data_IF_421970400127
#
_entry.id   IF_421970400127
#
_cell.length_a   1.000
_cell.length_b   1.000
_cell.length_c   1.000
_cell.angle_alpha   90.00
_cell.angle_beta   90.00
_cell.angle_gamma   90.00
#
_symmetry.space_group_name_H-M   'P 1'
#
loop_
_entity.id
_entity.type
_entity.pdbx_description
1 polymer ?
#
# COMPACT_ATOMS: atom_id res chain seq x y z
N UNK A 1 22.16 -17.84 27.68
CA UNK A 1 22.71 -18.27 28.78
C UNK A 1 21.73 -17.14 29.83
N UNK A 2 20.66 -17.02 29.58
CA UNK A 2 19.11 -16.23 30.38
C UNK A 2 17.94 -16.69 29.95
N UNK A 3 17.58 -17.70 29.74
CA UNK A 3 16.39 -18.62 30.04
C UNK A 3 16.07 -19.54 30.90
N UNK A 4 16.44 -19.74 32.30
CA UNK A 4 16.09 -20.51 33.03
C UNK A 4 15.80 -19.44 34.60
N UNK A 5 14.86 -19.98 35.66
CA UNK A 5 14.88 -19.64 36.80
C UNK A 5 13.77 -18.77 37.07
N UNK A 6 12.27 -19.21 36.73
CA UNK A 6 11.49 -17.99 36.89
C UNK A 6 10.02 -19.36 36.91
N UNK A 7 10.33 -20.33 37.09
CA UNK A 7 9.16 -21.49 37.48
C UNK A 7 8.33 -22.12 38.43
N UNK A 8 9.77 -21.94 39.99
CA UNK A 8 9.42 -22.75 40.53
C UNK A 8 9.09 -22.31 42.00
N UNK A 9 8.82 -20.63 42.47
CA UNK A 9 7.68 -20.07 43.57
C UNK A 9 6.50 -19.54 43.50
N UNK A 10 5.76 -19.92 42.59
CA UNK A 10 4.46 -19.46 42.30
C UNK A 10 3.39 -20.17 43.81
N UNK A 11 3.34 -20.15 44.73
CA UNK A 11 2.21 -20.77 45.90
C UNK A 11 1.13 -19.69 44.95
N UNK A 12 0.25 -20.74 45.38
CA UNK A 12 -1.15 -20.22 44.55
C UNK A 12 -1.54 -19.31 45.57
N UNK A 13 -1.80 -18.14 45.10
CA UNK A 13 -2.38 -17.15 45.72
C UNK A 13 -4.07 -17.34 46.69
N UNK A 14 -3.77 -17.14 47.58
CA UNK A 14 -5.22 -17.91 48.47
C UNK A 14 -6.32 -17.14 47.83
N UNK A 15 -6.40 -16.11 47.38
CA UNK A 15 -7.34 -15.00 47.46
C UNK A 15 -7.31 -14.22 46.37
N UNK A 16 -8.06 -14.06 45.27
CA UNK A 16 -8.15 -13.21 44.35
C UNK A 16 -7.72 -11.67 44.37
N UNK A 17 -7.59 -11.09 45.56
CA UNK A 17 -7.04 -9.77 45.53
C UNK A 17 -5.51 -9.96 45.30
N UNK A 18 -4.99 -11.16 45.92
CA UNK A 18 -3.36 -11.23 45.60
C UNK A 18 -3.10 -11.09 43.65
N UNK A 19 -3.93 -11.70 42.84
CA UNK A 19 -4.04 -11.63 41.49
C UNK A 19 -4.13 -10.37 41.13
N UNK A 20 -5.01 -9.41 41.74
CA UNK A 20 -5.00 -8.17 41.16
C UNK A 20 -4.04 -7.34 41.41
N UNK A 21 -3.38 -7.27 42.52
CA UNK A 21 -2.28 -6.66 43.20
C UNK A 21 -0.96 -6.96 42.34
N UNK A 22 -0.52 -8.16 41.61
CA UNK A 22 -0.11 -8.39 40.89
C UNK A 22 0.06 -8.06 40.06
N UNK A 23 -1.15 -8.03 39.33
CA UNK A 23 -0.92 -7.28 37.97
C UNK A 23 -0.87 -6.04 37.97
N UNK A 24 -1.81 -5.18 39.03
CA UNK A 24 -1.11 -3.99 39.01
C UNK A 24 0.27 -3.29 39.03
N UNK A 25 1.25 -4.03 39.90
CA UNK A 25 2.37 -4.09 39.97
C UNK A 25 3.17 -4.20 38.71
N UNK A 26 2.71 -5.05 37.87
CA UNK A 26 3.26 -5.92 36.51
C UNK A 26 2.52 -4.27 35.75
N UNK A 27 1.87 -3.66 35.61
CA UNK A 27 1.72 -2.82 34.76
C UNK A 27 2.27 -1.60 35.20
N UNK A 28 2.38 -1.38 36.60
CA UNK A 28 3.39 -0.19 36.80
C UNK A 28 4.79 -0.25 36.54
N UNK A 29 5.10 -1.14 37.00
CA UNK A 29 6.47 -2.09 36.18
C UNK A 29 6.66 -1.71 34.63
N UNK A 30 6.15 -1.75 33.99
CA UNK A 30 6.25 -1.83 32.59
C UNK A 30 5.86 -0.48 31.70
N UNK A 31 5.00 0.27 32.52
CA UNK A 31 5.13 2.38 32.45
C UNK A 31 5.67 2.23 32.72
N UNK A 32 6.78 2.31 33.67
CA UNK A 32 8.10 2.52 34.70
C UNK A 32 9.27 2.54 33.32
N UNK A 33 9.30 0.92 32.84
CA UNK A 33 10.33 0.78 31.65
C UNK A 33 9.82 1.34 30.43
N UNK A 34 8.82 1.81 30.52
CA UNK A 34 8.44 2.64 29.00
C UNK A 34 8.78 4.04 29.41
N UNK A 35 8.27 5.05 29.99
CA UNK A 35 8.78 6.81 30.65
C UNK A 35 10.29 6.63 30.62
N UNK A 36 10.67 5.31 31.13
CA UNK A 36 12.77 5.42 31.10
C UNK A 36 13.17 5.19 29.31
N UNK A 37 12.52 4.65 28.81
CA UNK A 37 13.06 3.96 27.47
C UNK A 37 12.39 6.07 26.12
N UNK A 38 10.84 6.04 26.94
CA UNK A 38 11.09 7.32 25.87
C UNK A 38 12.06 8.70 26.31
N UNK A 39 12.19 8.58 28.01
CA UNK A 39 13.22 10.08 28.04
C UNK A 39 14.82 9.60 27.61
N UNK A 40 15.10 8.36 27.61
CA UNK A 40 16.30 8.12 27.14
C UNK A 40 16.28 8.63 25.62
N UNK A 41 15.45 7.71 24.72
CA UNK A 41 15.31 8.24 23.30
C UNK A 41 15.18 10.24 23.24
N UNK A 42 14.11 10.90 24.11
CA UNK A 42 14.36 12.08 24.13
C UNK A 42 15.30 12.52 23.77
N UNK A 43 16.46 12.34 24.88
CA UNK A 43 17.75 12.71 25.34
C UNK A 43 18.68 12.76 23.85
N UNK A 44 18.55 11.17 23.22
CA UNK A 44 19.10 10.81 21.97
C UNK A 44 18.74 12.52 20.99
N UNK A 45 17.47 12.37 20.77
CA UNK A 45 17.08 13.03 19.39
C UNK A 45 17.20 14.52 20.08
N UNK A 46 17.82 15.54 21.17
CA UNK A 46 17.90 16.38 21.18
C UNK A 46 19.14 16.39 20.83
N UNK A 47 20.13 15.32 21.52
CA UNK A 47 21.61 15.66 21.04
C UNK A 47 21.51 15.38 19.42
N UNK A 48 21.21 14.32 18.52
CA UNK A 48 21.14 15.08 17.02
C UNK A 48 21.00 15.95 16.63
N UNK A 49 19.80 16.37 17.31
CA UNK A 49 19.49 17.66 16.54
C UNK A 49 20.51 18.87 17.13
N UNK A 50 20.90 18.89 18.22
CA UNK A 50 22.01 19.74 18.65
C UNK A 50 23.34 19.67 17.59
N UNK A 51 23.32 18.39 17.12
CA UNK A 51 24.74 17.96 16.38
C UNK A 51 24.48 18.84 14.92
N UNK A 52 23.26 18.68 14.31
CA UNK A 52 22.90 19.35 12.84
C UNK A 52 23.20 20.75 13.18
N UNK A 53 22.76 21.12 14.32
CA UNK A 53 22.61 22.77 14.14
C UNK A 53 23.98 23.10 14.26
N UNK A 54 24.86 22.57 14.85
CA UNK A 54 26.56 22.98 14.76
C UNK A 54 26.82 23.22 13.38
N UNK A 55 26.64 21.92 12.57
CA UNK A 55 26.81 21.68 11.37
C UNK A 55 26.47 22.98 10.34
N UNK A 56 25.10 23.40 10.52
CA UNK A 56 24.38 24.21 10.03
C UNK A 56 25.08 25.56 10.17
N UNK A 57 25.96 25.74 11.28
CA UNK A 57 26.02 27.00 11.62
C UNK A 57 27.62 26.79 11.55
N UNK A 58 28.41 25.80 10.69
CA UNK A 58 29.56 26.10 10.55
C UNK A 58 29.16 26.17 8.82
N UNK A 59 28.40 25.71 8.01
CA UNK A 59 28.35 25.42 6.90
C UNK A 59 27.60 27.23 6.17
N UNK A 60 27.05 27.56 6.90
CA UNK A 60 26.05 28.53 6.50
C UNK A 60 27.34 30.10 7.04
N UNK A 61 27.67 31.35 5.76
CA UNK A 61 28.03 32.73 6.02
C UNK A 61 27.05 33.25 6.83
N UNK A 62 27.42 34.34 7.54
CA UNK A 62 26.68 34.83 8.46
C UNK A 62 25.54 36.13 8.18
N UNK A 63 25.02 36.00 6.91
CA UNK A 63 23.98 37.11 6.34
C UNK A 63 22.81 36.15 6.01
N UNK A 64 23.15 34.78 6.00
CA UNK A 64 21.94 33.91 5.66
C UNK A 64 21.11 33.81 6.96
N UNK A 65 21.06 33.79 7.84
CA UNK A 65 20.72 33.35 9.31
C UNK A 65 19.05 34.27 9.61
N UNK A 66 18.56 35.19 8.63
CA UNK A 66 17.50 36.05 9.24
C UNK A 66 15.85 35.22 8.26
N UNK A 67 16.28 34.56 7.49
CA UNK A 67 15.27 33.73 6.55
C UNK A 67 14.99 32.11 6.83
N UNK A 68 16.35 31.81 7.46
CA UNK A 68 16.17 30.41 7.88
C UNK A 68 15.53 30.27 9.39
N UNK A 69 15.81 31.34 10.43
CA UNK A 69 15.24 30.99 11.55
C UNK A 69 13.41 30.83 11.65
N UNK A 70 12.85 31.27 10.76
CA UNK A 70 11.38 30.78 11.04
C UNK A 70 11.18 29.59 10.09
N UNK A 71 12.13 29.46 9.32
CA UNK A 71 11.67 28.20 8.59
C UNK A 71 12.52 26.68 9.62
N UNK A 72 13.15 27.30 10.38
CA UNK A 72 13.85 26.04 11.54
C UNK A 72 13.00 26.06 12.41
N UNK A 73 11.95 27.39 13.57
CA UNK A 73 10.66 27.05 14.24
C UNK A 73 9.90 26.48 13.47
N UNK A 74 9.64 26.10 12.64
CA UNK A 74 8.50 25.46 11.93
C UNK A 74 8.91 23.98 11.46
N UNK A 75 10.33 23.68 11.45
CA UNK A 75 11.53 22.36 11.68
C UNK A 75 11.22 22.09 13.01
N UNK A 76 11.77 22.61 13.57
CA UNK A 76 11.58 22.77 15.18
C UNK A 76 10.53 22.16 15.73
N UNK A 77 8.88 23.05 15.57
CA UNK A 77 7.80 22.29 15.74
C UNK A 77 7.24 21.34 15.20
N UNK A 78 7.31 20.96 13.88
CA UNK A 78 7.28 19.89 13.09
C UNK A 78 8.06 18.45 13.94
N UNK A 79 8.89 18.55 14.04
CA UNK A 79 9.74 17.63 14.55
C UNK A 79 9.23 17.20 15.94
N UNK A 80 9.19 17.99 16.75
CA UNK A 80 8.19 17.72 18.12
C UNK A 80 6.71 17.50 18.02
N UNK A 81 6.09 17.38 16.99
CA UNK A 81 4.76 17.10 16.81
C UNK A 81 4.83 15.79 16.36
N UNK A 82 5.97 14.99 15.44
CA UNK A 82 6.38 14.11 15.14
C UNK A 82 6.80 12.92 16.08
N UNK A 83 7.39 13.43 17.43
CA UNK A 83 7.74 13.09 18.60
C UNK A 83 6.47 12.61 19.15
N UNK A 84 5.76 13.80 19.53
CA UNK A 84 4.66 13.41 20.29
C UNK A 84 3.28 12.07 19.51
N UNK A 85 3.34 12.54 18.39
CA UNK A 85 2.42 11.43 17.57
C UNK A 85 3.31 9.92 17.33
N UNK A 86 4.72 10.01 17.52
CA UNK A 86 5.01 8.59 17.45
C UNK A 86 4.71 7.94 19.42
N UNK A 87 4.84 8.98 20.14
CA UNK A 87 4.62 8.68 21.42
C UNK A 87 3.10 7.49 21.71
N UNK A 88 2.27 8.91 20.75
CA UNK A 88 0.54 8.54 21.34
C UNK A 88 0.66 7.19 20.33
N UNK A 89 1.54 6.77 19.10
CA UNK A 89 0.84 5.53 18.40
C UNK A 89 1.30 4.58 19.68
N UNK A 90 2.54 4.64 20.17
CA UNK A 90 3.12 3.41 21.02
C UNK A 90 2.11 3.16 22.10
N UNK A 91 2.06 4.56 22.66
CA UNK A 91 0.49 4.19 24.06
C UNK A 91 -0.29 3.27 23.37
N UNK A 92 -0.90 4.04 22.33
CA UNK A 92 -2.09 2.89 21.86
C UNK A 92 -1.91 1.90 21.59
N UNK A 93 -0.85 1.33 21.02
CA UNK A 93 -0.63 -0.16 20.55
C UNK A 93 -0.14 -1.25 22.16
N UNK A 94 0.23 -0.47 22.99
CA UNK A 94 0.86 -0.92 24.36
C UNK A 94 -0.83 -1.09 24.73
N UNK A 95 -1.56 -0.14 24.96
CA UNK A 95 -2.86 -0.33 25.65
C UNK A 95 -3.81 -1.41 24.82
N UNK A 96 -3.52 -1.82 23.73
CA UNK A 96 -4.06 -2.89 22.74
C UNK A 96 -3.46 -4.18 23.37
N UNK A 97 -2.26 -4.03 23.32
CA UNK A 97 -1.48 -5.21 23.82
C UNK A 97 -1.83 -5.92 25.30
N UNK A 98 -2.45 -4.92 25.84
CA UNK A 98 -2.58 -4.94 27.80
C UNK A 98 -4.14 -5.96 27.44
N UNK A 99 -5.06 -5.11 26.49
CA UNK A 99 -6.15 -5.44 26.50
C UNK A 99 -6.38 -6.96 26.37
N UNK A 100 -5.47 -7.04 24.79
CA UNK A 100 -5.66 -8.37 24.25
C UNK A 100 -5.37 -9.58 25.69
N UNK A 101 -4.30 -9.54 26.24
CA UNK A 101 -3.50 -10.19 27.60
C UNK A 101 -4.32 -9.81 28.55
N UNK A 102 -5.64 -8.86 28.96
CA UNK A 102 -6.38 -9.17 29.88
C UNK A 102 -8.08 -9.75 29.22
N UNK A 103 -8.11 -10.07 28.01
CA UNK A 103 -9.10 -10.69 27.61
C UNK A 103 -8.71 -12.45 27.38
N UNK A 104 -7.42 -13.17 27.19
CA UNK A 104 -6.52 -13.85 27.29
C UNK A 104 -6.63 -14.52 28.87
N UNK A 105 -6.33 -13.74 29.60
CA UNK A 105 -6.82 -14.54 30.90
C UNK A 105 -7.90 -14.53 31.38
N UNK A 106 -9.16 -13.88 31.06
CA UNK A 106 -10.55 -13.79 31.34
C UNK A 106 -11.25 -15.04 30.74
N UNK A 107 -10.66 -15.00 29.46
CA UNK A 107 -11.23 -16.48 28.94
C UNK A 107 -10.47 -17.62 29.11
N UNK A 108 -9.48 -17.55 29.38
CA UNK A 108 -8.24 -19.09 30.72
C UNK A 108 -9.44 -19.22 31.62
N UNK A 109 -10.42 -18.10 32.92
CA UNK A 109 -10.86 -18.23 33.55
C UNK A 109 -12.11 -18.44 33.45
N UNK A 110 -12.76 -18.19 32.32
CA UNK A 110 -14.28 -19.25 32.03
C UNK A 110 -14.06 -20.46 31.26
N UNK A 111 -12.77 -20.75 30.58
CA UNK A 111 -12.88 -22.52 30.39
C UNK A 111 -12.74 -22.97 31.84
N UNK A 112 -11.44 -22.85 32.95
CA UNK A 112 -11.73 -23.24 34.17
C UNK A 112 -13.30 -23.42 35.07
N UNK A 113 -13.72 -22.67 35.17
CA UNK A 113 -14.51 -22.23 35.86
C UNK A 113 -15.63 -23.20 35.40
N UNK A 114 -15.92 -23.35 33.47
CA UNK A 114 -16.64 -24.35 33.11
C UNK A 114 -16.79 -25.79 33.23
N UNK A 115 -14.66 -26.10 33.25
CA UNK A 115 -14.35 -27.47 33.20
C UNK A 115 -14.87 -27.89 35.29
N UNK A 116 -14.50 -26.87 35.93
CA UNK A 116 -15.12 -26.96 36.98
C UNK A 116 -16.45 -27.80 37.56
N UNK A 117 -17.22 -26.78 36.53
CA UNK A 117 -18.89 -27.05 36.61
C UNK A 117 -19.33 -28.52 36.08
N UNK A 118 -18.47 -29.15 35.19
CA UNK A 118 -19.07 -30.40 34.53
C UNK A 118 -18.46 -31.93 35.22
N UNK A 119 -17.78 -31.63 35.91
CA UNK A 119 -17.52 -32.66 36.98
C UNK A 119 -18.63 -33.44 37.98
N UNK A 120 -19.57 -32.55 37.91
CA UNK A 120 -20.67 -32.90 38.99
C UNK A 120 -21.94 -34.00 38.51
N UNK A 121 -21.64 -34.35 37.24
CA UNK A 121 -22.97 -35.35 37.23
C UNK A 121 -22.09 -36.82 36.83
N UNK A 122 -22.48 -37.80 37.60
CA UNK A 122 -22.24 -39.19 37.42
C UNK A 122 -23.57 -39.38 36.81
N UNK A 123 -23.40 -40.33 35.73
CA UNK A 123 -24.68 -41.36 35.41
C UNK A 123 -25.11 -42.07 35.71
N UNK A 124 -26.77 -42.10 36.11
CA UNK A 124 -27.80 -43.47 36.68
C UNK A 124 -27.55 -44.10 35.34
N UNK A 125 -26.70 -45.91 35.94
CA UNK A 125 -27.01 -46.91 34.55
C UNK A 125 -29.08 -47.02 34.80
N UNK A 126 -28.98 -47.57 33.67
CA UNK A 126 -30.90 -48.57 33.40
C UNK A 126 -30.07 -49.33 32.69
N UNK A 127 -30.89 -50.53 32.60
CA UNK A 127 -30.50 -51.66 31.52
C UNK A 127 -32.12 -51.68 30.58
N UNK A 128 -31.60 -52.40 29.38
CA UNK A 128 -32.79 -52.67 28.82
C UNK A 128 -32.71 -52.67 27.27
N UNK A 129 -32.50 -53.72 26.71
CA UNK A 129 -32.34 -54.27 25.87
C UNK A 129 -33.67 -53.46 23.85
N UNK A 130 -33.58 -53.97 22.72
CA UNK A 130 -32.90 -54.46 21.88
C UNK A 130 -33.57 -53.79 20.55
N UNK A 131 -32.78 -53.61 19.54
CA UNK A 131 -32.70 -54.12 18.17
C UNK A 131 -33.79 -53.31 17.17
N UNK A 132 -32.90 -52.59 16.30
CA UNK A 132 -33.53 -52.67 14.52
C UNK A 132 -34.51 -52.12 13.39
N UNK A 133 -34.06 -51.83 12.74
CA UNK A 133 -34.22 -50.33 11.45
C UNK A 133 -35.48 -50.68 10.37
N UNK A 134 -35.71 -49.25 9.76
CA UNK A 134 -35.67 -49.34 8.48
C UNK A 134 -36.51 -48.27 8.03
N UNK A 135 -35.98 -47.73 7.13
CA UNK A 135 -36.45 -46.86 5.85
C UNK A 135 -37.62 -46.04 5.02
N UNK A 136 -37.10 -45.63 4.05
CA UNK A 136 -38.01 -45.23 3.03
C UNK A 136 -37.97 -43.75 2.78
N UNK A 137 -37.41 -43.16 1.66
CA UNK A 137 -38.05 -42.86 0.20
C UNK A 137 -39.01 -41.75 -0.21
N UNK A 138 -38.69 -41.02 -1.04
CA UNK A 138 -39.35 -40.57 -1.92
C UNK A 138 -39.85 -38.87 -1.50
N UNK A 139 -40.17 -38.22 -2.79
CA UNK A 139 -39.90 -38.24 -4.34
C UNK A 139 -40.34 -36.73 -4.64
N UNK A 140 -39.57 -36.50 -5.80
CA UNK A 140 -39.95 -35.08 -6.41
C UNK A 140 -41.59 -34.49 -6.65
N UNK A 141 -42.22 -33.48 -6.97
CA UNK A 141 -42.63 -33.16 -8.41
C UNK A 141 -42.20 -31.86 -8.60
N UNK A 142 -41.91 -31.50 -10.14
CA UNK A 142 -42.05 -30.17 -10.94
C UNK A 142 -43.75 -29.72 -10.66
N UNK A 143 -43.78 -27.90 -11.20
CA UNK A 143 -44.85 -27.76 -11.44
C UNK A 143 -44.31 -26.30 -12.80
N UNK A 144 -44.71 -26.59 -14.03
CA UNK A 144 -44.40 -25.40 -14.89
C UNK A 144 -46.45 -24.77 -15.06
N UNK A 145 -46.16 -23.52 -15.72
CA UNK A 145 -46.88 -23.02 -16.94
C UNK A 145 -47.11 -21.56 -16.43
N UNK A 146 -46.67 -19.97 -16.99
CA UNK A 146 -47.09 -19.51 -18.19
C UNK A 146 -48.84 -19.04 -18.68
N UNK A 147 -48.19 -17.77 -18.78
CA UNK A 147 -49.30 -17.18 -19.58
C UNK A 147 -48.97 -15.51 -19.50
N UNK A 148 -48.87 -14.46 -20.38
CA UNK A 148 -49.65 -13.68 -21.29
C UNK A 148 -50.76 -12.81 -20.93
N UNK A 149 -51.39 -11.43 -21.47
CA UNK A 149 -50.53 -10.48 -22.27
C UNK A 149 -51.31 -9.03 -21.71
N UNK A 150 -50.64 -7.86 -22.86
CA UNK A 150 -51.32 -7.26 -22.92
C UNK A 150 -52.20 -6.06 -21.87
N UNK A 151 -51.66 -4.20 -22.14
CA UNK A 151 -51.69 -3.48 -23.36
C UNK A 151 -51.65 -2.05 -22.74
N UNK A 152 -50.99 -0.99 -23.76
CA UNK A 152 -51.07 0.23 -24.26
C UNK A 152 -51.61 1.62 -23.17
N UNK A 153 -51.16 2.77 -22.97
CA UNK A 153 -51.46 4.05 -23.09
C UNK A 153 -50.51 4.86 -22.49
N UNK A 154 -50.61 6.60 -23.45
CA UNK A 154 -49.78 7.83 -23.61
C UNK A 154 -49.88 9.02 -22.50
N UNK A 155 -49.20 9.97 -22.75
CA UNK A 155 -49.24 11.22 -22.46
C UNK A 155 -48.68 11.46 -21.30
N UNK A 156 -48.33 12.87 -20.47
CA UNK A 156 -47.64 14.08 -21.30
C UNK A 156 -47.76 14.92 -20.59
N UNK A 157 -46.84 15.92 -19.80
CA UNK A 157 -46.50 17.53 -19.01
C UNK A 157 -46.82 17.12 -17.44
N UNK A 158 -46.48 18.14 -17.16
CA UNK A 158 -45.29 19.27 -16.69
C UNK A 158 -44.76 19.55 -14.81
N UNK A 159 -43.30 20.10 -14.93
CA UNK A 159 -43.05 20.69 -12.94
C UNK A 159 -43.89 21.59 -13.05
N UNK A 160 -43.74 22.28 -11.82
CA UNK A 160 -42.86 23.30 -11.50
C UNK A 160 -42.03 23.76 -9.88
N UNK A 161 -41.25 24.47 -10.08
CA UNK A 161 -40.19 24.53 -9.24
C UNK A 161 -41.09 25.96 -7.75
N UNK A 162 -40.22 25.09 -6.81
CA UNK A 162 -39.99 26.53 -5.78
C UNK A 162 -38.78 26.48 -4.92
N UNK A 163 -38.63 28.05 -4.60
CA UNK A 163 -37.95 29.24 -4.21
C UNK A 163 -37.64 29.02 -2.83
N UNK A 164 -35.89 29.56 -2.38
CA UNK A 164 -35.76 29.56 -0.48
C UNK A 164 -34.82 30.90 -0.67
N UNK A 165 -35.54 31.38 0.06
CA UNK A 165 -34.72 32.61 1.38
C UNK A 165 -34.69 32.58 2.49
N UNK A 166 -33.54 33.01 3.31
CA UNK A 166 -33.43 33.86 4.41
C UNK A 166 -32.30 33.30 5.21
N UNK A 167 -30.96 33.06 6.11
CA UNK A 167 -30.84 34.74 6.58
C UNK A 167 -29.41 34.42 7.59
N UNK A 168 -28.59 35.15 7.96
CA UNK A 168 -26.93 34.90 8.58
C UNK A 168 -27.66 35.15 10.51
N UNK A 169 -27.19 33.61 11.01
CA UNK A 169 -26.62 34.55 12.32
C UNK A 169 -26.14 33.04 13.43
N UNK A 170 -24.61 33.37 13.72
CA UNK A 170 -24.52 33.33 14.77
C UNK A 170 -22.87 32.21 14.65
N UNK A 171 -21.80 32.81 15.95
CA UNK A 171 -20.62 32.32 16.72
C UNK A 171 -19.94 31.31 16.20
N UNK A 172 -18.97 30.88 15.42
CA UNK A 172 -18.30 30.03 14.74
C UNK A 172 -17.17 29.68 16.04
N UNK A 173 -16.56 28.62 16.54
CA UNK A 173 -15.76 27.66 17.18
C UNK A 173 -14.36 27.37 16.11
N UNK A 174 -13.06 27.92 17.13
CA UNK A 174 -12.07 27.38 16.60
C UNK A 174 -12.04 26.41 15.80
N UNK A 175 -11.56 26.05 14.52
CA UNK A 175 -11.11 24.82 13.56
C UNK A 175 -11.74 24.84 12.59
N UNK A 176 -12.87 25.53 12.69
CA UNK A 176 -13.76 25.83 10.79
C UNK A 176 -13.17 26.61 9.76
N UNK A 177 -13.33 26.19 8.71
CA UNK A 177 -12.54 26.70 7.18
C UNK A 177 -13.73 27.30 6.76
N UNK A 178 -13.93 28.40 6.57
CA UNK A 178 -15.42 29.06 5.68
C UNK A 178 -14.80 29.03 4.15
N UNK A 179 -15.40 28.56 3.38
CA UNK A 179 -15.00 28.65 1.69
C UNK A 179 -16.08 29.11 0.81
N UNK A 180 -16.47 30.46 0.53
CA UNK A 180 -17.26 30.67 -0.60
C UNK A 180 -17.16 30.31 -1.68
N UNK A 181 -18.46 29.65 -2.59
CA UNK A 181 -18.27 29.12 -3.59
C UNK A 181 -18.64 30.09 -4.43
N UNK A 182 -18.57 29.89 -5.71
CA UNK A 182 -18.77 31.09 -7.13
C UNK A 182 -20.13 31.34 -7.07
N UNK A 183 -21.21 30.51 -6.55
CA UNK A 183 -22.71 30.81 -5.99
C UNK A 183 -23.15 31.56 -4.71
N UNK A 184 -22.26 32.10 -4.53
CA UNK A 184 -22.57 32.32 -3.00
C UNK A 184 -22.72 31.79 -1.70
N UNK A 185 -22.62 30.24 -1.51
CA UNK A 185 -23.13 29.57 -0.57
C UNK A 185 -21.42 29.28 -0.03
N UNK A 186 -21.31 29.34 1.32
CA UNK A 186 -20.63 28.81 2.03
C UNK A 186 -20.69 27.99 2.70
N UNK A 187 -19.18 27.41 2.71
CA UNK A 187 -19.09 25.48 3.28
C UNK A 187 -18.50 26.16 3.90
N UNK A 188 -18.48 25.27 5.17
CA UNK A 188 -17.30 25.11 6.93
C UNK A 188 -16.76 23.82 6.69
N UNK A 189 -15.18 23.68 5.93
CA UNK A 189 -15.11 22.37 6.60
C UNK A 189 -13.89 22.78 8.33
N UNK A 190 -14.31 21.23 8.59
CA UNK A 190 -13.60 20.88 10.08
C UNK A 190 -12.72 19.99 9.45
N UNK A 191 -10.80 19.90 10.04
CA UNK A 191 -10.33 19.13 9.19
C UNK A 191 -9.36 18.62 10.63
N UNK A 192 -10.44 18.46 11.43
CA UNK A 192 -9.71 18.36 12.91
C UNK A 192 -9.43 17.05 13.35
N UNK A 193 -10.25 16.39 12.78
CA UNK A 193 -10.55 14.62 12.67
C UNK A 193 -10.37 14.04 11.79
N UNK A 194 -9.23 13.11 11.03
CA UNK A 194 -8.96 12.16 10.48
C UNK A 194 -10.25 11.55 9.81
N UNK A 195 -10.61 11.69 8.53
CA UNK A 195 -11.95 11.53 8.10
C UNK A 195 -12.02 9.82 8.48
N UNK A 196 -13.25 9.54 9.31
CA UNK A 196 -13.85 8.28 9.49
C UNK A 196 -14.20 8.47 7.68
N UNK A 197 -13.79 8.22 7.05
CA UNK A 197 -14.11 7.35 5.21
C UNK A 197 -15.56 7.09 5.74
N UNK A 198 -16.77 7.90 5.88
CA UNK A 198 -17.70 6.79 5.07
C UNK A 198 -18.16 6.55 4.09
N UNK A 199 -18.36 5.04 4.08
CA UNK A 199 -18.57 4.37 2.87
C UNK A 199 -19.35 5.54 1.82
N UNK A 200 -18.94 6.16 1.05
CA UNK A 200 -19.35 7.21 0.27
C UNK A 200 -19.85 6.78 -0.74
N UNK A 201 -20.76 6.91 -1.39
CA UNK A 201 -21.37 6.23 -2.48
C UNK A 201 -20.39 6.48 -3.99
N UNK A 202 -19.98 5.13 -4.24
CA UNK A 202 -18.76 5.41 -5.33
C UNK A 202 -19.81 5.29 -6.35
N UNK A 203 -19.93 6.93 -7.03
CA UNK A 203 -20.09 7.43 -7.97
C UNK A 203 -18.87 6.99 -9.36
N UNK A 204 -19.70 6.46 -10.64
CA UNK A 204 -18.94 5.95 -11.44
C UNK A 204 -18.72 7.12 -12.33
N UNK A 205 -17.56 7.62 -12.75
CA UNK A 205 -17.49 8.61 -13.47
C UNK A 205 -16.88 7.83 -14.98
N UNK A 206 -17.99 8.58 -15.80
CA UNK A 206 -17.52 8.28 -17.02
C UNK A 206 -16.79 9.78 -17.94
N UNK A 207 -15.34 8.87 -18.23
CA UNK A 207 -13.94 9.66 -18.47
C UNK A 207 -14.15 9.37 -19.81
N UNK A 208 -13.92 9.91 -21.10
CA UNK A 208 -13.47 10.11 -22.46
C UNK A 208 -11.97 10.24 -22.90
N UNK A 209 -11.48 11.02 -21.93
CA UNK A 209 -9.70 11.34 -22.60
C UNK A 209 -8.82 10.01 -21.77
N UNK A 210 -7.77 10.15 -21.96
CA UNK A 210 -6.64 8.94 -21.67
C UNK A 210 -6.50 9.06 -19.82
N UNK A 211 -6.06 7.91 -19.18
CA UNK A 211 -5.52 8.25 -18.07
C UNK A 211 -4.28 9.28 -17.63
N UNK A 212 -4.09 9.39 -18.29
CA UNK A 212 -2.23 10.38 -18.31
C UNK A 212 -3.25 11.96 -18.58
N UNK A 213 -3.92 12.21 -19.38
CA UNK A 213 -4.93 13.46 -19.49
C UNK A 213 -5.40 13.70 -18.20
N UNK A 214 -6.48 12.58 -17.42
CA UNK A 214 -6.70 12.86 -16.49
C UNK A 214 -5.72 13.07 -15.19
N UNK A 215 -4.34 12.70 -15.13
CA UNK A 215 -3.58 12.47 -13.84
C UNK A 215 -3.13 13.89 -13.90
N UNK A 216 -3.36 14.32 -15.32
CA UNK A 216 -2.79 15.86 -15.52
C UNK A 216 -3.72 17.12 -14.88
N UNK A 217 -4.89 16.67 -15.08
CA UNK A 217 -5.96 17.46 -14.41
C UNK A 217 -5.87 17.55 -13.06
N UNK A 218 -5.59 16.32 -12.07
CA UNK A 218 -5.42 16.55 -10.90
C UNK A 218 -3.79 16.52 -10.14
N UNK A 219 -3.21 17.47 -10.67
CA UNK A 219 -1.67 18.40 -9.99
C UNK A 219 -1.72 18.20 -8.86
N UNK A 220 -0.63 17.96 -7.96
CA UNK A 220 -0.73 18.40 -6.32
C UNK A 220 -0.94 16.82 -5.95
N UNK A 221 -1.40 15.74 -6.29
CA UNK A 221 -1.95 14.45 -5.64
C UNK A 221 -1.13 13.19 -5.71
N UNK A 222 -1.58 12.34 -5.09
CA UNK A 222 -0.87 10.97 -4.93
C UNK A 222 -1.62 9.63 -5.59
N UNK A 223 -1.46 9.14 -6.61
CA UNK A 223 -1.62 8.02 -7.12
C UNK A 223 -1.07 6.63 -6.76
N UNK A 224 -1.57 5.32 -7.23
CA UNK A 224 -1.27 4.55 -6.84
C UNK A 224 -1.76 3.50 -8.23
N UNK A 225 -1.12 2.74 -8.96
CA UNK A 225 -1.51 1.70 -10.07
C UNK A 225 -1.73 -0.11 -9.39
N UNK A 226 -2.66 -0.74 -9.82
CA UNK A 226 -3.00 -1.86 -9.38
C UNK A 226 -3.60 -2.56 -10.86
N UNK A 227 -2.73 -3.66 -10.68
CA UNK A 227 -3.38 -5.15 -11.97
C UNK A 227 -4.03 -5.71 -11.13
N UNK A 228 -4.75 -6.23 -12.01
CA UNK A 228 -5.77 -7.39 -11.69
C UNK A 228 -5.35 -8.61 -12.70
N UNK A 229 -5.64 -9.83 -12.12
CA UNK A 229 -5.32 -11.50 -12.85
C UNK A 229 -6.38 -12.06 -12.71
N UNK A 230 -6.02 -13.57 -13.30
CA UNK A 230 -7.46 -14.51 -13.13
C UNK A 230 -8.71 -14.03 -14.00
N UNK A 231 -8.42 -12.73 -15.07
CA UNK A 231 -9.50 -12.05 -15.47
C UNK A 231 -9.82 -11.33 -14.96
N UNK A 232 -9.48 -10.33 -14.00
CA UNK A 232 -10.46 -9.64 -13.18
C UNK A 232 -10.59 -9.54 -11.84
N UNK A 233 -10.51 -11.25 -11.69
CA UNK A 233 -11.33 -11.54 -10.33
C UNK A 233 -10.36 -11.63 -8.99
N UNK A 234 -8.92 -11.20 -9.00
CA UNK A 234 -7.65 -11.13 -7.69
C UNK A 234 -7.17 -9.63 -8.81
N UNK A 235 -6.95 -8.84 -7.59
CA UNK A 235 -5.96 -7.67 -7.21
C UNK A 235 -4.57 -8.17 -6.86
N UNK A 236 -3.97 -8.05 -7.36
CA UNK A 236 -2.41 -8.13 -7.09
C UNK A 236 -2.04 -7.40 -5.98
N UNK A 237 -1.13 -7.76 -4.90
CA UNK A 237 -0.39 -6.87 -4.24
C UNK A 237 -1.36 -5.46 -3.21
N UNK A 238 -2.79 -5.88 -3.47
CA UNK A 238 -3.65 -5.19 -2.60
C UNK A 238 -3.76 -4.95 -1.52
N UNK A 239 -3.12 -5.69 -0.55
CA UNK A 239 -2.90 -4.47 0.78
C UNK A 239 -1.65 -3.89 0.92
N UNK A 240 -0.53 -4.12 0.32
CA UNK A 240 0.56 -3.37 -0.01
C UNK A 240 -0.37 -1.81 -0.62
N UNK A 241 -0.83 -2.02 -1.68
CA UNK A 241 -1.56 -0.61 -2.25
C UNK A 241 -2.25 0.29 -1.26
N UNK A 242 -3.15 -0.78 -0.65
CA UNK A 242 -4.16 -0.29 0.51
C UNK A 242 -3.60 0.61 1.57
N UNK A 243 -2.06 -0.10 1.98
CA UNK A 243 -1.21 0.04 3.28
C UNK A 243 -0.84 1.62 2.29
N UNK A 244 -0.99 2.33 1.06
CA UNK A 244 -0.58 3.25 1.16
C UNK A 244 -1.54 4.43 0.65
N UNK A 245 -3.04 4.14 0.43
CA UNK A 245 -3.86 4.78 0.69
C UNK A 245 -5.76 4.28 1.88
N UNK A 246 -5.11 3.53 2.76
CA UNK A 246 -6.27 3.33 3.59
C UNK A 246 -7.17 2.03 2.89
N UNK A 247 -8.04 1.40 3.96
CA UNK A 247 -9.08 0.12 4.10
C UNK A 247 -10.45 0.18 3.03
N UNK A 248 -10.97 1.77 2.81
CA UNK A 248 -11.93 1.69 2.21
C UNK A 248 -11.66 1.50 0.82
N UNK A 249 -10.34 1.24 0.03
CA UNK A 249 -10.21 1.14 -1.33
C UNK A 249 -10.41 -0.18 -2.02
N UNK A 250 -10.84 -1.15 -0.81
CA UNK A 250 -11.29 -2.07 -1.47
C UNK A 250 -12.63 -2.33 -2.18
N UNK A 251 -13.43 -1.79 -1.39
CA UNK A 251 -14.96 -1.49 -1.80
C UNK A 251 -15.03 -0.52 -3.15
N UNK A 252 -14.44 0.54 -3.09
CA UNK A 252 -14.03 1.32 -4.35
C UNK A 252 -13.90 0.38 -5.47
N UNK A 253 -12.55 -0.44 -5.24
CA UNK A 253 -12.19 -1.26 -6.76
C UNK A 253 -13.33 -2.34 -7.09
N UNK A 254 -13.79 -2.78 -6.30
CA UNK A 254 -15.10 -3.94 -6.72
C UNK A 254 -16.09 -3.04 -7.28
N UNK A 255 -16.16 -2.12 -6.86
CA UNK A 255 -16.96 -1.29 -7.45
C UNK A 255 -16.94 -0.50 -8.96
N UNK A 256 -15.42 -0.03 -9.74
CA UNK A 256 -15.15 0.65 -9.95
C UNK A 256 -14.91 -0.60 -11.17
N UNK A 257 -14.19 -1.96 -11.07
CA UNK A 257 -13.78 -3.00 -12.09
C UNK A 257 -15.35 -2.96 -13.14
N UNK A 258 -14.89 -3.65 -14.35
CA UNK A 258 -15.64 -4.10 -15.94
C UNK A 258 -16.59 -5.00 -15.29
N UNK A 259 -17.64 -5.60 -15.97
CA UNK A 259 -18.57 -7.01 -15.49
C UNK A 259 -17.66 -7.95 -16.83
N UNK A 260 -16.10 -7.84 -17.41
CA UNK A 260 -15.91 -8.50 -18.24
C UNK A 260 -14.72 -9.68 -17.37
N UNK A 261 -14.90 -10.87 -17.83
CA UNK A 261 -14.42 -11.98 -17.10
C UNK A 261 -13.00 -12.38 -17.81
N UNK A 262 -13.06 -11.77 -18.82
CA UNK A 262 -11.49 -12.37 -20.02
C UNK A 262 -10.76 -11.75 -20.10
N UNK A 263 -10.85 -10.11 -19.31
CA UNK A 263 -9.98 -9.28 -19.29
C UNK A 263 -9.12 -9.02 -17.74
N UNK A 264 -7.75 -8.97 -18.26
CA UNK A 264 -7.22 -8.53 -16.66
C UNK A 264 -7.13 -6.59 -17.41
N UNK A 265 -7.20 -5.73 -16.23
CA UNK A 265 -7.22 -4.23 -16.05
C UNK A 265 -5.85 -3.99 -15.40
N UNK A 266 -5.73 -2.85 -15.67
CA UNK A 266 -4.63 -1.64 -14.99
C UNK A 266 -5.59 -0.76 -13.90
N UNK A 267 -5.48 -0.84 -13.12
CA UNK A 267 -6.44 0.56 -12.02
C UNK A 267 -6.02 1.71 -11.63
N UNK A 268 -6.28 2.58 -11.95
CA UNK A 268 -5.03 3.77 -11.66
C UNK A 268 -5.74 4.09 -10.33
N UNK A 269 -5.49 4.33 -9.34
CA UNK A 269 -6.22 4.96 -8.26
C UNK A 269 -5.83 6.39 -7.89
N UNK A 270 -6.24 7.73 -7.84
CA UNK A 270 -6.06 8.66 -7.47
C UNK A 270 -6.77 9.76 -6.21
N UNK A 271 -6.33 9.81 -5.42
CA UNK A 271 -6.45 10.05 -4.25
C UNK A 271 -5.95 12.07 -3.82
N UNK A 272 -7.07 12.62 -3.98
CA UNK A 272 -7.63 13.98 -3.71
C UNK A 272 -7.96 14.05 -2.34
N UNK A 273 -8.30 15.22 -2.05
CA UNK A 273 -8.39 16.00 -0.71
C UNK A 273 -9.73 15.83 -0.67
N UNK A 274 -10.93 15.63 -1.37
CA UNK A 274 -12.12 15.49 -1.39
C UNK A 274 -13.19 14.12 -2.10
N UNK A 275 -12.32 13.38 -2.85
CA UNK A 275 -12.77 12.06 -3.56
C UNK A 275 -11.38 11.36 -4.13
N UNK A 276 -12.02 10.13 -4.07
CA UNK A 276 -10.83 8.87 -4.34
C UNK A 276 -11.69 8.52 -5.94
N UNK A 277 -10.79 8.38 -6.79
CA UNK A 277 -11.11 8.17 -7.77
C UNK A 277 -10.47 6.64 -8.43
N UNK A 278 -11.50 5.66 -9.40
CA UNK A 278 -10.56 4.54 -9.82
C UNK A 278 -11.11 4.37 -11.32
N UNK A 279 -9.78 4.22 -11.43
CA UNK A 279 -9.94 3.84 -13.61
C UNK A 279 -9.15 2.75 -13.93
N UNK A 280 -10.32 1.88 -14.20
CA UNK A 280 -9.17 0.31 -15.09
C UNK A 280 -9.62 0.66 -16.35
N UNK A 281 -8.47 0.22 -16.66
CA UNK A 281 -8.21 0.26 -18.27
C UNK A 281 -7.65 -1.57 -18.76
N UNK A 282 -8.26 -1.86 -19.27
CA UNK A 282 -8.26 -3.12 -20.23
C UNK A 282 -6.76 -2.95 -20.38
N UNK A 283 -5.65 -4.18 -20.18
CA UNK A 283 -4.53 -3.99 -20.38
C UNK A 283 -3.88 -4.47 -21.47
N UNK A 284 -3.08 -3.86 -22.78
CA UNK A 284 -2.77 -4.95 -23.70
C UNK A 284 -2.15 -6.29 -23.65
N UNK A 285 -1.90 -6.77 -24.74
CA UNK A 285 -1.21 -7.59 -24.76
C UNK A 285 0.29 -7.72 -24.58
N UNK A 286 1.18 -8.53 -23.36
CA UNK A 286 2.77 -7.86 -22.96
C UNK A 286 3.31 -8.34 -24.10
N UNK A 287 4.12 -7.51 -24.92
CA UNK A 287 5.30 -7.93 -25.69
C UNK A 287 6.12 -8.99 -25.26
N UNK A 288 6.81 -9.74 -26.15
CA UNK A 288 7.83 -10.77 -25.90
C UNK A 288 8.76 -10.06 -24.98
N UNK A 289 9.97 -8.57 -25.36
CA UNK A 289 10.68 -7.98 -24.98
C UNK A 289 10.16 -6.89 -25.10
N UNK A 290 11.20 -5.70 -24.71
CA UNK A 290 11.22 -4.10 -24.82
C UNK A 290 12.54 -3.85 -25.73
N UNK A 291 12.17 -2.73 -26.14
CA UNK A 291 13.17 -1.57 -26.09
C UNK A 291 13.66 -0.50 -25.02
N UNK A 292 15.03 0.04 -25.01
CA UNK A 292 15.01 1.19 -24.38
C UNK A 292 15.40 2.28 -24.73
N UNK A 293 15.21 3.29 -24.45
CA UNK A 293 16.00 4.79 -24.55
C UNK A 293 16.54 5.20 -23.18
N UNK A 294 18.22 5.04 -23.94
CA UNK A 294 18.72 6.25 -22.28
C UNK A 294 19.04 7.92 -22.62
N UNK A 295 18.03 8.23 -21.51
CA UNK A 295 18.46 9.52 -21.84
C UNK A 295 19.06 10.12 -20.18
N UNK A 296 19.48 11.39 -20.05
CA UNK A 296 19.95 11.90 -19.31
C UNK A 296 18.94 12.86 -18.46
N UNK A 297 18.43 12.36 -17.46
CA UNK A 297 17.42 12.90 -16.79
C UNK A 297 17.12 12.95 -15.27
N UNK A 298 16.37 13.21 -14.44
CA UNK A 298 16.12 13.05 -13.28
C UNK A 298 14.82 13.57 -12.27
N UNK A 299 14.55 12.67 -11.73
CA UNK A 299 13.07 12.86 -10.86
C UNK A 299 13.26 13.88 -9.84
N UNK A 300 12.56 14.42 -9.68
CA UNK A 300 12.64 15.59 -7.91
C UNK A 300 12.16 15.23 -7.18
N UNK A 301 11.71 14.08 -6.65
CA UNK A 301 11.12 13.23 -5.82
C UNK A 301 10.94 11.71 -5.93
N UNK A 302 12.03 10.99 -6.53
CA UNK A 302 12.04 9.57 -7.19
C UNK A 302 11.10 8.23 -5.87
N UNK A 303 11.29 8.60 -4.71
CA UNK A 303 10.24 7.79 -3.85
C UNK A 303 8.99 7.88 -3.38
N UNK A 304 8.27 8.93 -4.42
CA UNK A 304 6.90 9.39 -4.21
C UNK A 304 6.21 9.06 -5.37
N UNK A 305 4.94 8.43 -5.59
CA UNK A 305 4.54 8.19 -6.60
C UNK A 305 3.24 9.15 -7.09
N UNK A 306 3.60 10.60 -7.53
CA UNK A 306 2.96 11.93 -7.34
C UNK A 306 2.52 11.92 -8.85
N UNK A 307 1.70 12.33 -9.31
CA UNK A 307 0.60 12.99 -10.68
C UNK A 307 2.02 14.50 -10.85
N UNK A 308 2.59 14.88 -10.26
CA UNK A 308 3.83 16.38 -11.02
C UNK A 308 4.80 15.76 -11.85
N UNK A 309 5.35 13.75 -11.49
CA UNK A 309 6.10 13.41 -12.08
C UNK A 309 5.36 12.94 -13.70
N UNK A 310 3.94 12.92 -14.04
CA UNK A 310 3.16 12.41 -14.99
C UNK A 310 3.19 13.84 -15.95
N UNK A 311 3.44 15.20 -15.28
CA UNK A 311 3.14 16.39 -16.25
C UNK A 311 5.14 16.65 -16.45
N UNK A 312 5.89 16.58 -15.59
CA UNK A 312 7.21 16.33 -15.39
C UNK A 312 7.72 15.86 -16.74
N UNK A 313 7.43 14.72 -17.15
CA UNK A 313 7.71 13.57 -18.18
C UNK A 313 7.01 13.68 -19.14
N UNK A 314 5.64 14.54 -19.36
CA UNK A 314 5.12 14.41 -20.72
C UNK A 314 6.04 14.47 -21.82
N UNK A 315 6.97 15.94 -21.73
CA UNK A 315 7.31 16.09 -22.83
C UNK A 315 8.40 15.40 -23.37
N UNK A 316 9.08 14.95 -22.51
CA UNK A 316 9.96 13.49 -23.02
C UNK A 316 9.32 11.99 -23.44
N UNK A 317 8.06 11.94 -22.66
CA UNK A 317 7.60 11.12 -23.43
C UNK A 317 6.94 10.80 -24.77
N UNK A 318 6.50 12.16 -25.04
CA UNK A 318 6.24 12.50 -26.38
C UNK A 318 7.04 12.65 -27.31
N UNK A 319 8.66 12.58 -26.81
CA UNK A 319 9.93 12.86 -27.96
C UNK A 319 10.40 11.42 -27.43
N UNK A 320 10.05 10.95 -27.00
CA UNK A 320 10.33 9.10 -27.29
C UNK A 320 10.21 8.67 -28.82
N UNK A 321 11.44 7.81 -28.90
CA UNK A 321 11.24 7.41 -30.09
C UNK A 321 10.34 5.80 -30.37
N UNK A 322 9.71 6.13 -31.30
CA UNK A 322 8.26 5.21 -31.68
C UNK A 322 8.53 3.63 -31.43
N UNK A 323 9.80 3.48 -31.73
CA UNK A 323 10.40 2.06 -31.62
C UNK A 323 10.96 1.46 -30.48
N UNK A 324 10.77 2.73 -29.25
CA UNK A 324 11.33 2.56 -28.49
C UNK A 324 10.19 2.57 -26.97
N UNK A 325 9.95 1.13 -25.96
CA UNK A 325 9.07 1.05 -25.23
C UNK A 325 8.99 1.77 -24.22
N UNK A 326 10.22 2.82 -23.51
CA UNK A 326 10.56 2.74 -22.12
C UNK A 326 11.56 4.13 -22.60
N UNK A 327 11.71 5.49 -21.59
CA UNK A 327 12.97 5.49 -21.61
C UNK A 327 13.87 5.61 -20.06
N UNK A 328 15.14 4.94 -19.86
CA UNK A 328 15.54 5.07 -18.87
C UNK A 328 16.63 6.25 -18.17
N UNK A 329 16.48 6.21 -16.91
CA UNK A 329 17.19 7.75 -16.44
C UNK A 329 18.53 7.58 -16.65
N UNK A 330 19.10 8.43 -17.14
CA UNK A 330 20.84 8.61 -16.77
C UNK A 330 20.71 9.90 -15.36
N UNK A 331 21.77 9.22 -14.80
CA UNK A 331 21.99 10.31 -13.53
C UNK A 331 23.60 10.54 -13.41
N UNK A 332 24.52 10.73 -14.34
CA UNK A 332 25.65 10.73 -14.39
C UNK A 332 25.48 9.54 -15.05
N UNK A 333 26.80 8.69 -14.64
CA UNK A 333 27.21 7.58 -15.17
C UNK A 333 26.15 6.39 -14.90
N UNK A 334 25.00 6.53 -13.55
CA UNK A 334 23.85 5.58 -13.12
C UNK A 334 22.55 5.84 -13.70
N UNK A 335 22.70 4.08 -13.82
CA UNK A 335 21.00 4.03 -14.79
C UNK A 335 20.18 3.79 -13.45
N UNK A 336 18.78 4.67 -13.05
CA UNK A 336 18.36 4.64 -12.00
C UNK A 336 17.15 3.89 -12.37
N UNK A 337 16.23 4.42 -13.02
CA UNK A 337 15.03 3.45 -13.42
C UNK A 337 14.18 4.08 -14.83
N UNK A 338 13.10 3.81 -15.30
CA UNK A 338 12.52 4.44 -16.98
C UNK A 338 11.61 4.82 -16.22
N UNK A 339 10.87 5.53 -16.96
CA UNK A 339 9.83 6.65 -16.84
C UNK A 339 8.46 6.48 -15.63
N UNK A 340 8.37 4.77 -16.08
CA UNK A 340 7.21 4.42 -15.24
C UNK A 340 7.68 3.31 -14.45
N UNK A 341 8.90 2.20 -14.60
CA UNK A 341 9.11 1.29 -14.23
C UNK A 341 10.77 1.42 -13.62
N UNK A 342 10.81 -0.10 -12.77
CA UNK A 342 12.16 -0.32 -12.18
C UNK A 342 12.87 -0.77 -13.02
N UNK A 343 14.63 -0.66 -12.96
CA UNK A 343 15.35 -1.39 -13.90
C UNK A 343 16.26 -2.12 -12.79
N UNK A 344 16.86 -3.30 -13.11
CA UNK A 344 17.58 -4.25 -13.20
C UNK A 344 18.42 -4.77 -14.24
N UNK A 345 19.50 -5.10 -13.84
CA UNK A 345 20.66 -5.94 -14.84
C UNK A 345 21.04 -7.22 -13.93
N UNK A 346 21.53 -8.20 -14.72
CA UNK A 346 22.06 -9.62 -14.94
C UNK A 346 23.66 -9.41 -14.81
N UNK A 347 24.12 -10.37 -14.48
CA UNK A 347 25.82 -10.62 -14.52
C UNK A 347 26.28 -11.92 -14.22
N UNK A 348 27.21 -12.75 -14.54
CA UNK A 348 27.75 -13.59 -13.84
C UNK A 348 29.12 -13.51 -13.22
N UNK A 349 29.46 -13.43 -12.22
CA UNK A 349 30.72 -13.24 -11.65
C UNK A 349 31.59 -14.46 -11.34
N UNK A 350 32.46 -15.00 -11.72
CA UNK A 350 32.75 -16.64 -11.20
C UNK A 350 31.63 -17.53 -11.23
N UNK A 351 30.94 -18.44 -10.36
CA UNK A 351 30.08 -19.21 -9.96
C UNK A 351 29.04 -18.72 -9.44
N UNK A 352 28.89 -17.41 -9.24
CA UNK A 352 27.57 -16.90 -8.91
C UNK A 352 27.23 -15.86 -9.65
N UNK A 353 25.87 -15.49 -9.97
CA UNK A 353 25.10 -14.50 -10.64
C UNK A 353 24.54 -13.06 -10.05
N UNK A 354 25.67 -11.93 -10.08
CA UNK A 354 24.56 -11.05 -9.25
C UNK A 354 23.60 -10.16 -10.40
N UNK A 355 23.03 -9.66 -9.38
CA UNK A 355 21.46 -8.82 -10.08
C UNK A 355 21.76 -7.95 -9.50
N UNK A 356 21.76 -6.58 -10.05
CA UNK A 356 22.11 -5.34 -9.52
C UNK A 356 20.69 -4.34 -9.90
N UNK A 357 20.72 -3.31 -9.23
CA UNK A 357 19.08 -2.68 -8.85
C UNK A 357 19.62 -1.58 -8.38
N UNK A 358 19.31 -0.27 -8.62
CA UNK A 358 19.07 1.38 -7.96
C UNK A 358 18.39 1.11 -6.40
N UNK A 359 19.44 1.78 -5.35
CA UNK A 359 18.62 1.49 -3.64
C UNK A 359 17.44 1.94 -3.32
N UNK A 360 17.37 1.63 -2.50
CA UNK A 360 15.73 2.26 -1.76
C UNK A 360 16.05 3.84 -1.63
N UNK A 361 15.27 4.22 -1.96
CA UNK A 361 15.31 6.24 -1.96
C UNK A 361 15.69 6.82 -2.67
N UNK A 362 16.47 6.05 -3.71
CA UNK A 362 16.80 6.28 -4.84
C UNK A 362 15.83 6.51 -6.20
N UNK A 363 14.80 5.61 -5.80
CA UNK A 363 13.88 5.19 -6.97
C UNK A 363 12.60 5.12 -6.57
N UNK A 364 11.55 4.94 -7.35
CA UNK A 364 10.37 4.85 -6.78
C UNK A 364 10.34 3.28 -6.22
N UNK A 365 9.74 2.82 -4.98
CA UNK A 365 9.95 1.41 -4.19
C UNK A 365 8.14 0.98 -5.74
N UNK A 366 8.61 0.18 -6.89
CA UNK A 366 8.01 -0.31 -7.61
C UNK A 366 7.75 -2.23 -6.81
N UNK A 367 6.27 -2.16 -6.93
CA UNK A 367 5.64 -3.42 -6.24
C UNK A 367 6.37 -4.41 -6.92
N UNK A 368 6.32 -4.71 -7.72
CA UNK A 368 7.00 -6.03 -8.63
C UNK A 368 8.36 -5.87 -8.85
N UNK A 369 9.27 -5.08 -8.37
CA UNK A 369 10.66 -4.85 -7.92
C UNK A 369 10.65 -5.21 -6.92
N UNK A 370 10.22 -5.53 -5.78
CA UNK A 370 10.28 -6.23 -4.38
C UNK A 370 9.59 -7.30 -4.44
N UNK A 371 8.74 -7.85 -5.47
CA UNK A 371 8.30 -9.50 -5.76
C UNK A 371 10.04 -10.16 -6.22
N UNK A 372 10.22 -9.47 -7.16
CA UNK A 372 11.83 -9.70 -7.85
C UNK A 372 12.64 -9.86 -6.69
N UNK A 373 13.14 -9.17 -5.58
CA UNK A 373 14.35 -9.03 -4.74
C UNK A 373 13.50 -10.47 -4.15
N UNK A 374 12.22 -10.79 -3.44
CA UNK A 374 11.91 -11.83 -2.66
C UNK A 374 11.79 -12.90 -3.60
N UNK A 375 11.66 -13.11 -5.05
CA UNK A 375 11.93 -14.29 -5.43
C UNK A 375 13.58 -14.79 -5.70
N UNK A 376 14.90 -13.70 -5.70
CA UNK A 376 16.19 -13.64 -5.65
C UNK A 376 16.51 -14.35 -4.95
N UNK A 377 16.00 -13.68 -3.50
CA UNK A 377 16.61 -14.47 -2.48
C UNK A 377 16.39 -15.48 -1.45
N UNK A 378 15.53 -16.59 -2.55
CA UNK A 378 15.23 -18.15 -2.22
C UNK A 378 16.39 -18.84 -3.30
N UNK A 379 17.05 -18.04 -4.14
CA UNK A 379 17.78 -19.22 -5.43
C UNK A 379 19.08 -18.56 -5.07
N UNK A 380 19.66 -19.66 -5.63
CA UNK A 380 21.12 -20.45 -4.77
C UNK A 380 22.11 -20.00 -6.01
N UNK A 381 23.25 -19.39 -5.00
CA UNK A 381 24.17 -18.79 -6.04
C UNK A 381 24.01 -17.56 -7.28
N UNK A 382 22.54 -17.27 -6.22
CA UNK A 382 22.35 -15.27 -7.00
C UNK A 382 22.04 -14.62 -5.67
N UNK A 383 23.16 -13.26 -6.01
CA UNK A 383 23.29 -12.23 -5.41
C UNK A 383 22.39 -11.14 -5.75
N UNK A 384 21.48 -10.27 -4.60
CA UNK A 384 20.99 -9.18 -5.12
C UNK A 384 21.95 -8.02 -4.74
N UNK A 385 22.34 -6.98 -5.21
CA UNK A 385 23.23 -5.47 -5.17
C UNK A 385 22.17 -4.18 -5.29
N UNK A 386 22.19 -3.64 -4.16
CA UNK A 386 20.94 -2.41 -3.97
C UNK A 386 22.40 -1.39 -4.69
N UNK A 387 22.73 -1.54 -5.73
CA UNK A 387 23.56 -0.48 -6.31
C UNK A 387 22.92 0.06 -7.99
N UNK A 388 22.83 1.47 -8.09
CA UNK A 388 22.83 1.74 -9.58
C UNK A 388 23.64 1.07 -10.54
N UNK A 389 23.32 0.48 -11.61
CA UNK A 389 23.82 -0.36 -13.14
C UNK A 389 24.63 1.00 -13.70
N UNK A 390 25.79 0.63 -13.94
CA UNK A 390 26.73 1.72 -14.77
C UNK A 390 26.19 1.56 -16.31
N UNK A 391 26.26 3.21 -16.55
CA UNK A 391 26.20 2.88 -18.22
C UNK A 391 27.33 2.83 -18.78
N UNK A 392 28.63 2.89 -18.62
CA UNK A 392 29.80 2.84 -18.50
C UNK A 392 29.76 1.20 -18.41
N UNK A 393 29.32 -0.16 -17.85
CA UNK A 393 29.35 -1.31 -17.86
C UNK A 393 28.41 -1.57 -18.56
N UNK A 394 27.31 -1.83 -19.63
CA UNK A 394 26.27 -1.75 -20.06
C UNK A 394 26.91 -3.11 -20.94
N UNK A 395 27.95 -3.16 -21.34
CA UNK A 395 28.18 -4.80 -22.65
C UNK A 395 28.84 -5.57 -21.39
N UNK A 396 28.78 -5.66 -20.07
CA UNK A 396 29.07 -6.50 -19.00
C UNK A 396 28.00 -7.29 -18.92
N UNK A 397 26.69 -6.79 -19.28
CA UNK A 397 25.32 -7.13 -18.51
C UNK A 397 24.69 -8.38 -19.30
N UNK A 398 24.83 -9.22 -19.13
CA UNK A 398 24.14 -10.89 -19.93
C UNK A 398 22.60 -10.50 -19.66
N UNK A 399 21.49 -9.83 -19.16
CA UNK A 399 20.65 -9.23 -19.25
C UNK A 399 20.15 -7.97 -18.65
N UNK A 400 19.62 -6.97 -19.06
CA UNK A 400 18.64 -6.21 -18.77
C UNK A 400 17.17 -6.39 -18.97
N UNK A 401 16.87 -5.68 -17.81
CA UNK A 401 14.98 -6.25 -17.73
C UNK A 401 14.57 -4.74 -16.43
N UNK A 402 13.11 -4.70 -17.35
CA UNK A 402 12.35 -3.72 -16.18
C UNK A 402 11.54 -3.93 -15.28
N UNK A 403 10.67 -3.67 -14.38
CA UNK A 403 9.90 -3.55 -13.59
C UNK A 403 8.86 -2.80 -13.35
N UNK A 404 7.51 -3.19 -13.83
CA UNK A 404 5.93 -2.40 -13.44
C UNK A 404 4.84 -3.44 -13.06
N UNK A 405 4.35 -2.24 -12.94
CA UNK A 405 2.73 -3.44 -12.02
C UNK A 405 1.93 -3.53 -13.65
N UNK A 406 2.19 -3.22 -14.92
CA UNK A 406 1.21 -3.08 -16.27
C UNK A 406 2.32 -4.50 -16.79
N UNK A 407 3.59 -4.74 -16.55
CA UNK A 407 4.48 -5.19 -17.64
C UNK A 407 5.26 -6.67 -16.72
N UNK A 408 4.88 -6.60 -15.46
CA UNK A 408 5.34 -7.68 -14.92
C UNK A 408 7.24 -7.78 -14.87
N UNK A 409 7.67 -8.45 -15.05
CA UNK A 409 9.09 -8.67 -15.66
C UNK A 409 9.49 -8.71 -17.14
N UNK A 410 10.17 -8.23 -17.24
CA UNK A 410 9.89 -7.55 -19.24
C UNK A 410 11.51 -7.47 -19.52
N UNK A 411 11.78 -8.39 -20.34
CA UNK A 411 13.27 -8.25 -20.97
C UNK A 411 13.52 -7.26 -21.50
N UNK A 412 14.82 -6.63 -21.78
CA UNK A 412 14.93 -5.55 -22.51
C UNK A 412 16.31 -6.41 -23.28
N UNK A 413 15.83 -6.41 -24.88
CA UNK A 413 16.62 -6.83 -25.85
C UNK A 413 17.39 -5.82 -26.41
N UNK A 414 16.77 -4.55 -26.37
CA UNK A 414 17.86 -3.36 -27.41
C UNK A 414 17.78 -2.23 -26.17
N UNK A 415 19.02 -1.79 -26.29
CA UNK A 415 19.46 -0.09 -25.48
C UNK A 415 19.80 0.72 -26.24
N UNK A 416 19.30 1.67 -26.48
CA UNK A 416 19.34 2.72 -27.52
C UNK A 416 20.33 4.19 -26.33
N UNK A 417 21.38 4.09 -27.15
CA UNK A 417 22.19 4.90 -25.99
C UNK A 417 22.06 6.64 -26.36
N UNK A 418 22.26 7.61 -25.47
CA UNK A 418 22.40 8.45 -25.58
C UNK A 418 23.18 9.13 -27.02
N UNK A 419 23.96 8.58 -27.86
CA UNK A 419 24.53 9.15 -28.95
C UNK A 419 23.75 8.42 -30.52
N UNK A 420 22.99 8.05 -29.64
CA UNK A 420 21.50 7.02 -30.95
C UNK A 420 22.05 5.48 -31.39
N UNK A 421 23.14 5.34 -30.85
CA UNK A 421 23.74 4.04 -31.27
C UNK A 421 22.93 2.75 -30.38
N UNK A 422 23.12 1.42 -30.75
CA UNK A 422 22.41 0.58 -29.81
C UNK A 422 23.33 -0.51 -29.62
N UNK A 423 22.60 -1.22 -28.41
CA UNK A 423 22.98 -2.22 -27.77
C UNK A 423 22.36 -3.52 -27.70
N UNK A 424 22.38 -4.75 -28.26
CA UNK A 424 21.64 -6.23 -28.65
C UNK A 424 22.14 -6.63 -27.40
N UNK A 425 21.44 -6.78 -26.46
CA UNK A 425 21.61 -8.35 -25.09
C UNK A 425 21.32 -8.82 -24.73
N UNK A 426 19.94 -9.29 -25.89
CA UNK A 426 19.35 -10.92 -26.22
C UNK A 426 18.31 -11.32 -24.41
N UNK A 427 17.99 -10.38 -23.49
CA UNK A 427 18.02 -10.85 -22.07
C UNK A 427 16.47 -11.69 -22.41
N UNK A 428 15.80 -11.42 -23.57
CA UNK A 428 14.66 -12.56 -23.69
C UNK A 428 14.85 -14.15 -23.37
N UNK A 429 16.28 -14.44 -24.09
CA UNK A 429 17.08 -15.82 -23.93
C UNK A 429 17.36 -16.06 -22.73
N UNK A 430 17.55 -15.13 -21.05
CA UNK A 430 18.45 -15.56 -20.49
C UNK A 430 17.70 -16.39 -19.61
N UNK A 431 18.11 -17.28 -19.22
CA UNK A 431 17.77 -18.41 -18.55
C UNK A 431 17.30 -18.14 -16.97
N UNK A 432 18.32 -17.12 -16.51
CA UNK A 432 17.78 -16.53 -15.07
C UNK A 432 17.22 -15.95 -14.99
N UNK A 433 16.76 -15.09 -15.99
CA UNK A 433 15.92 -14.13 -16.02
C UNK A 433 14.20 -14.66 -16.42
N UNK A 434 14.45 -15.94 -17.18
CA UNK A 434 13.17 -16.40 -17.34
C UNK A 434 12.32 -16.84 -15.95
N UNK A 435 13.21 -17.82 -15.08
CA UNK A 435 13.33 -18.44 -13.94
C UNK A 435 12.90 -16.75 -12.68
N UNK A 436 13.22 -16.07 -12.95
CA UNK A 436 12.87 -14.40 -12.08
C UNK A 436 11.28 -14.36 -12.43
N UNK A 437 11.09 -14.35 -13.66
CA UNK A 437 10.00 -14.31 -14.55
C UNK A 437 8.99 -15.09 -13.38
N UNK A 438 9.20 -16.62 -13.87
CA UNK A 438 8.16 -17.63 -13.53
C UNK A 438 7.89 -17.55 -11.69
N UNK A 439 9.21 -17.08 -10.67
CA UNK A 439 8.85 -17.16 -9.60
C UNK A 439 8.09 -15.88 -9.39
N UNK A 440 8.56 -14.53 -9.90
CA UNK A 440 7.57 -13.77 -9.73
C UNK A 440 6.79 -13.70 -10.10
N UNK A 441 5.53 -14.31 -10.98
CA UNK A 441 4.54 -15.23 -11.38
C UNK A 441 3.68 -16.00 -10.28
N UNK A 442 4.84 -16.59 -9.82
CA UNK A 442 4.21 -17.60 -8.66
C UNK A 442 3.52 -16.66 -7.54
N UNK A 443 4.36 -16.33 -6.94
CA UNK A 443 4.20 -15.04 -5.94
C UNK A 443 3.52 -13.57 -6.51
N UNK A 444 3.09 -13.64 -7.01
CA UNK A 444 2.07 -12.41 -7.59
C UNK A 444 0.74 -13.62 -7.54
N UNK A 445 0.82 -14.74 -7.98
CA UNK A 445 -0.34 -15.58 -7.96
C UNK A 445 -1.10 -15.55 -6.58
N UNK A 446 -0.04 -15.98 -5.58
CA UNK A 446 0.02 -15.92 -4.09
C UNK A 446 -0.59 -14.97 -3.25
N UNK A 447 -0.04 -13.47 -3.80
CA UNK A 447 -0.10 -12.57 -2.85
C UNK A 447 -1.44 -11.26 -3.72
N UNK A 448 -2.38 -12.25 -4.63
CA UNK A 448 -3.24 -11.04 -4.90
C UNK A 448 -4.54 -11.44 -3.97
N UNK A 449 -5.43 -10.68 -4.02
CA UNK A 449 -6.61 -10.76 -3.21
C UNK A 449 -7.23 -11.08 -3.53
N UNK A 450 -8.66 -12.09 -3.68
CA UNK A 450 -9.90 -12.14 -4.54
C UNK A 450 -11.23 -11.05 -3.95
N UNK A 451 -11.55 -10.57 -5.13
CA UNK A 451 -12.57 -9.53 -4.97
C UNK A 451 -14.14 -10.03 -5.20
N UNK A 452 -14.13 -11.47 -5.32
CA UNK A 452 -14.99 -11.92 -5.26
C UNK A 452 -15.35 -13.60 -4.12
#
# INVERSE_FOLDING_TARGET
MIRGTYRDQIQRPKSNTNLKMLAAQYVEEERTKLDLMIRERRVLLEKELNESLQRLKKELPNGFLKLTLREFLQLETLTRNTIVDKERRMTRSMARHSQRETIVVEQKRQTIVTETNTVAQTPKFHPGLPETPAALRGNRKRNTATAKATTNSSNIFAEPRTTIRGSISSKRAAGLMSVELTDGKVLDVDITESPKWCAGQVEKMEWDGTVTELLLNYSGCVYTTLRTIDNGKRIVELAAHARRLDDALVSILQAALPDDPTCNYKITVIVTKNKILAIPEAMPPKPSFVQIEIKSLSRRTPTIKSTNWVADRQSVEQARRPESNEIVMLKGDELVEGLSSNLAVIRTIGDFIEIRTAPKGRVLAGTIMELVKQAVEGMNNVKLIEECPRMAKLSSYEAVFITSTSRLVMPVDCIILPDGSTINVKSSANPTLLCIGEAVEQLLASRSTSLY
#
